data_IF_272393082764
#
_entry.id   IF_272393082764
#
_cell.length_a   1.000
_cell.length_b   1.000
_cell.length_c   1.000
_cell.angle_alpha   90.00
_cell.angle_beta   90.00
_cell.angle_gamma   90.00
#
_symmetry.space_group_name_H-M   'P 1'
#
loop_
_entity.id
_entity.type
_entity.pdbx_description
1 polymer ?
#
# COMPACT_ATOMS: atom_id res chain seq x y z
N UNK A 1 -9.87 15.23 -10.61
CA UNK A 1 -9.08 13.90 -11.61
C UNK A 1 -7.96 13.71 -10.55
N UNK A 2 -7.93 12.27 -10.35
CA UNK A 2 -6.96 12.35 -9.70
C UNK A 2 -5.57 12.46 -9.58
N UNK A 3 -4.76 12.83 -8.83
CA UNK A 3 -2.86 13.33 -9.86
C UNK A 3 -2.05 12.52 -9.01
N UNK A 4 -1.24 12.16 -9.66
CA UNK A 4 -0.39 11.01 -10.05
C UNK A 4 1.42 11.56 -10.02
N UNK A 5 1.95 10.59 -9.30
CA UNK A 5 3.50 11.02 -9.45
C UNK A 5 4.07 9.35 -10.39
N UNK A 6 4.86 9.22 -11.17
CA UNK A 6 5.21 7.70 -12.13
C UNK A 6 6.76 8.19 -11.60
N UNK A 7 7.21 6.74 -10.77
CA UNK A 7 8.87 6.83 -10.30
C UNK A 7 9.10 5.65 -11.18
N UNK A 8 10.29 5.41 -11.80
CA UNK A 8 10.42 4.32 -12.54
C UNK A 8 12.15 4.62 -13.33
N UNK A 9 12.84 4.04 -13.28
CA UNK A 9 14.38 3.99 -13.91
C UNK A 9 14.65 4.22 -15.29
N UNK A 10 13.48 3.42 -15.79
CA UNK A 10 13.13 2.94 -17.87
C UNK A 10 11.83 3.93 -18.11
N UNK A 11 12.90 4.64 -18.82
CA UNK A 11 11.67 6.02 -19.36
C UNK A 11 10.81 5.25 -20.47
N UNK A 12 11.14 4.07 -20.69
CA UNK A 12 10.15 3.96 -21.80
C UNK A 12 8.95 3.21 -20.94
N UNK A 13 9.02 2.67 -19.61
CA UNK A 13 8.16 2.35 -19.01
C UNK A 13 7.40 3.24 -18.47
N UNK A 14 7.53 4.43 -17.83
CA UNK A 14 7.11 5.88 -17.00
C UNK A 14 6.33 6.50 -18.57
N UNK A 15 6.40 6.06 -19.39
CA UNK A 15 5.63 6.41 -20.63
C UNK A 15 4.49 5.73 -20.92
N UNK A 16 4.66 4.37 -21.03
CA UNK A 16 3.88 3.64 -20.80
C UNK A 16 2.51 3.67 -20.33
N UNK A 17 3.14 3.91 -18.48
CA UNK A 17 2.40 3.64 -17.77
C UNK A 17 1.33 5.56 -17.62
N UNK A 18 2.14 6.19 -18.04
CA UNK A 18 1.25 7.60 -18.09
C UNK A 18 0.45 6.88 -19.53
N UNK A 19 1.05 6.94 -20.40
CA UNK A 19 -0.24 6.86 -21.52
C UNK A 19 -1.71 5.99 -20.67
N UNK A 20 -1.41 4.73 -20.37
CA UNK A 20 -2.46 3.68 -19.40
C UNK A 20 -3.55 4.71 -18.77
N UNK A 21 -2.61 5.47 -17.99
CA UNK A 21 -3.40 6.33 -16.64
C UNK A 21 -4.11 7.71 -17.56
N UNK A 22 -3.28 8.20 -18.37
CA UNK A 22 -4.42 9.04 -18.80
C UNK A 22 -5.56 8.93 -19.62
N UNK A 23 -5.60 7.67 -20.57
CA UNK A 23 -6.61 7.29 -21.08
C UNK A 23 -7.93 6.19 -20.20
N UNK A 24 -7.10 6.05 -18.56
CA UNK A 24 -7.83 5.96 -17.47
C UNK A 24 -8.55 6.87 -16.94
N UNK A 25 -8.35 8.22 -17.54
CA UNK A 25 -8.49 9.59 -16.89
C UNK A 25 -7.96 10.05 -15.66
N UNK A 26 -6.69 9.45 -15.10
CA UNK A 26 -6.13 9.93 -14.30
C UNK A 26 -4.78 10.98 -14.71
N UNK A 27 -4.67 11.81 -13.68
CA UNK A 27 -3.66 12.64 -14.47
C UNK A 27 -2.06 12.60 -13.63
N UNK A 28 -1.27 12.84 -14.74
CA UNK A 28 0.11 12.53 -14.37
C UNK A 28 0.63 13.61 -14.56
N UNK A 29 0.95 13.99 -12.97
CA UNK A 29 1.84 15.50 -12.71
C UNK A 29 3.26 15.71 -12.87
N UNK A 30 3.73 14.29 -12.65
CA UNK A 30 5.05 14.32 -12.44
C UNK A 30 5.97 13.35 -12.79
N UNK A 31 7.06 13.37 -13.46
CA UNK A 31 7.75 11.64 -13.67
C UNK A 31 9.25 11.87 -12.46
N UNK A 32 9.51 10.57 -11.90
CA UNK A 32 11.10 10.53 -11.53
C UNK A 32 11.71 9.48 -12.26
N UNK A 33 12.83 9.16 -12.12
CA UNK A 33 14.03 8.01 -12.68
C UNK A 33 14.44 7.50 -11.02
N UNK A 34 14.41 8.42 -9.86
CA UNK A 34 14.86 7.95 -8.86
C UNK A 34 14.07 8.06 -7.47
N UNK A 35 14.40 7.54 -6.31
CA UNK A 35 13.68 8.16 -5.19
C UNK A 35 13.81 9.60 -4.39
N UNK A 36 15.27 10.00 -4.87
CA UNK A 36 15.52 11.02 -4.32
C UNK A 36 15.13 12.28 -5.48
N UNK A 37 14.58 12.47 -6.77
CA UNK A 37 13.47 12.76 -7.66
C UNK A 37 11.98 12.67 -7.15
N UNK A 38 11.65 10.86 -6.64
CA UNK A 38 10.36 11.13 -6.43
C UNK A 38 10.22 12.01 -5.19
N UNK A 39 10.87 12.09 -4.39
CA UNK A 39 10.72 13.01 -2.96
C UNK A 39 10.53 14.70 -3.53
N UNK A 40 11.38 15.18 -4.73
CA UNK A 40 11.46 16.65 -4.82
C UNK A 40 9.76 16.69 -5.33
N UNK A 41 9.64 15.68 -6.47
CA UNK A 41 8.09 15.48 -7.23
C UNK A 41 7.37 15.72 -6.36
N UNK A 42 7.03 14.97 -5.32
CA UNK A 42 5.83 14.93 -4.36
C UNK A 42 6.09 16.18 -3.27
N UNK A 43 7.27 16.93 -2.87
CA UNK A 43 7.12 18.01 -2.28
C UNK A 43 6.24 19.49 -3.19
N UNK A 44 6.76 19.47 -4.75
CA UNK A 44 6.34 20.17 -5.39
C UNK A 44 4.86 20.31 -5.97
N UNK A 45 4.75 18.83 -6.70
CA UNK A 45 3.16 18.28 -7.02
C UNK A 45 2.34 18.20 -5.72
N UNK A 46 2.84 17.98 -4.69
CA UNK A 46 1.53 17.16 -4.12
C UNK A 46 0.58 16.46 -4.67
N UNK A 47 0.78 14.93 -4.98
CA UNK A 47 -0.15 14.58 -5.89
C UNK A 47 -0.75 13.29 -4.73
N UNK A 48 -2.09 12.64 -5.12
CA UNK A 48 -3.10 12.10 -4.25
C UNK A 48 -2.07 10.48 -4.12
N UNK A 49 -1.63 10.07 -5.26
CA UNK A 49 -0.96 8.53 -5.36
C UNK A 49 0.17 8.83 -5.89
N UNK A 50 1.52 8.03 -5.25
CA UNK A 50 2.43 7.88 -5.89
C UNK A 50 2.72 6.45 -6.96
N UNK A 51 2.87 6.09 -7.81
CA UNK A 51 3.49 4.95 -8.66
C UNK A 51 4.97 4.94 -8.35
N UNK A 52 5.46 3.78 -7.82
CA UNK A 52 6.87 3.56 -7.28
C UNK A 52 7.52 1.97 -7.59
N UNK A 53 8.42 2.06 -8.67
CA UNK A 53 9.55 1.02 -8.94
C UNK A 53 10.24 0.39 -7.70
N UNK A 54 10.57 -0.18 -7.31
CA UNK A 54 11.31 -0.76 -6.19
C UNK A 54 12.87 -0.82 -6.37
N UNK A 55 12.60 -1.61 -7.68
CA UNK A 55 14.55 -1.98 -8.37
C UNK A 55 15.35 -0.33 -8.97
N UNK A 56 15.37 0.86 -8.70
CA UNK A 56 16.13 1.57 -9.37
C UNK A 56 17.54 1.74 -8.53
N UNK A 57 18.43 2.39 -9.78
CA UNK A 57 19.78 3.17 -9.56
C UNK A 57 19.81 4.24 -8.61
N UNK A 58 20.85 3.82 -7.73
CA UNK A 58 21.10 5.40 -6.58
C UNK A 58 20.37 4.97 -4.97
N UNK A 59 18.95 5.63 -5.58
CA UNK A 59 18.15 5.49 -4.16
C UNK A 59 16.51 4.55 -4.61
N UNK A 60 16.80 3.82 -4.48
CA UNK A 60 15.63 2.48 -4.61
C UNK A 60 14.46 3.17 -3.97
N UNK A 61 13.49 2.37 -4.16
CA UNK A 61 11.92 2.52 -3.69
C UNK A 61 11.77 2.73 -2.28
N UNK A 62 12.91 1.20 -1.80
CA UNK A 62 12.69 1.01 -0.08
C UNK A 62 12.97 2.32 0.67
N UNK A 63 14.02 2.72 -0.19
CA UNK A 63 14.99 3.95 0.22
C UNK A 63 14.06 5.07 0.57
N UNK A 64 13.13 5.77 -1.01
CA UNK A 64 11.97 6.70 -0.48
C UNK A 64 10.90 6.41 0.52
N UNK A 65 10.34 5.43 0.36
CA UNK A 65 9.54 4.50 1.46
C UNK A 65 10.05 5.16 2.81
N UNK A 66 11.37 4.44 2.96
CA UNK A 66 11.97 4.97 4.42
C UNK A 66 11.70 6.68 4.71
N UNK A 67 12.38 7.38 3.68
CA UNK A 67 12.23 8.83 3.56
C UNK A 67 11.11 9.82 3.76
N UNK A 68 9.92 8.87 2.78
CA UNK A 68 8.69 9.34 3.55
C UNK A 68 7.83 9.00 4.91
N UNK A 69 8.19 8.10 5.23
CA UNK A 69 7.80 7.36 6.67
C UNK A 69 8.64 8.63 7.76
N UNK A 70 9.83 8.70 7.51
CA UNK A 70 10.91 9.67 8.69
C UNK A 70 10.29 10.98 8.73
N UNK A 71 9.48 11.66 7.30
CA UNK A 71 9.24 12.63 6.99
C UNK A 71 7.30 12.99 7.44
N UNK A 72 7.00 11.79 8.20
CA UNK A 72 5.71 11.74 8.61
C UNK A 72 4.88 12.43 7.18
N UNK A 73 4.91 11.60 6.44
CA UNK A 73 4.35 11.82 4.88
C UNK A 73 3.17 11.32 4.28
N UNK A 74 1.74 11.51 4.54
CA UNK A 74 0.55 10.60 4.29
C UNK A 74 0.71 10.05 3.18
N UNK A 75 0.94 10.63 1.99
CA UNK A 75 0.65 10.11 0.74
C UNK A 75 1.20 8.98 0.14
N UNK A 76 -0.07 8.04 -0.06
CA UNK A 76 0.04 6.67 -0.50
C UNK A 76 0.69 6.36 -1.65
N UNK A 77 1.46 5.34 -1.25
CA UNK A 77 2.23 5.19 -2.40
C UNK A 77 2.09 3.63 -2.96
N UNK A 78 1.75 3.23 -4.31
CA UNK A 78 1.17 2.12 -4.98
C UNK A 78 2.98 1.68 -5.17
N UNK A 79 3.07 0.79 -4.76
CA UNK A 79 4.73 -0.27 -5.48
C UNK A 79 4.14 -1.17 -6.76
N UNK A 80 4.94 -0.45 -7.79
CA UNK A 80 4.80 -1.29 -9.57
C UNK A 80 6.24 -2.13 -9.60
N UNK A 81 6.15 -3.47 -9.64
CA UNK A 81 7.34 -4.24 -9.76
C UNK A 81 7.27 -5.52 -10.91
N UNK A 82 8.40 -5.91 -11.53
CA UNK A 82 8.17 -7.13 -12.00
C UNK A 82 7.96 -8.24 -11.57
N UNK A 83 9.09 -8.43 -9.96
CA UNK A 83 9.19 -9.20 -9.20
C UNK A 83 8.23 -9.27 -7.98
N UNK A 84 7.91 -10.67 -8.29
CA UNK A 84 7.31 -11.53 -7.09
C UNK A 84 8.33 -11.74 -5.91
N UNK A 85 8.81 -11.15 -5.52
CA UNK A 85 9.97 -11.25 -4.16
C UNK A 85 9.54 -11.13 -3.11
N UNK A 86 8.88 -11.84 -2.56
CA UNK A 86 7.92 -12.35 -0.63
C UNK A 86 8.60 -11.24 -0.10
N UNK A 87 10.23 -11.22 -0.14
CA UNK A 87 11.15 -10.38 0.70
C UNK A 87 10.98 -8.88 0.72
N UNK A 88 11.22 -8.42 -0.99
CA UNK A 88 11.21 -7.19 -1.23
C UNK A 88 10.20 -6.58 -0.73
N UNK A 89 8.39 -7.34 -1.12
CA UNK A 89 7.30 -6.96 -0.64
C UNK A 89 7.11 -6.55 0.84
N UNK A 90 7.72 -7.51 1.19
CA UNK A 90 7.64 -7.55 2.96
C UNK A 90 8.36 -6.42 3.16
N UNK A 91 9.56 -5.83 2.84
CA UNK A 91 9.96 -4.68 3.10
C UNK A 91 9.51 -3.35 2.62
N UNK A 92 8.68 -3.17 1.43
CA UNK A 92 8.19 -2.29 1.15
C UNK A 92 7.12 -1.95 1.77
N UNK A 93 6.16 -2.64 2.39
CA UNK A 93 4.90 -2.78 3.27
C UNK A 93 5.32 -2.42 4.38
N UNK A 94 6.38 -3.32 5.16
CA UNK A 94 7.03 -1.92 6.24
C UNK A 94 7.40 -0.91 6.31
N UNK A 95 8.33 -0.61 5.05
CA UNK A 95 8.77 0.50 4.87
C UNK A 95 6.92 1.74 4.82
N UNK A 96 6.15 1.49 4.69
CA UNK A 96 4.99 2.30 4.43
C UNK A 96 4.02 2.44 3.34
N UNK A 97 4.49 1.28 2.16
CA UNK A 97 3.63 0.95 0.98
C UNK A 97 2.31 0.55 1.23
N UNK A 98 1.51 1.46 0.74
CA UNK A 98 -0.41 1.43 0.60
C UNK A 98 -0.67 0.33 -0.36
N UNK A 99 -0.08 -0.04 -0.96
CA UNK A 99 -0.59 -0.80 -2.20
C UNK A 99 0.56 -1.63 -2.81
N UNK A 100 0.49 -2.93 -3.51
CA UNK A 100 1.71 -3.77 -4.45
C UNK A 100 1.10 -3.85 -5.24
N UNK A 101 1.72 -3.90 -6.58
CA UNK A 101 1.00 -4.33 -7.96
C UNK A 101 2.11 -4.92 -8.85
N UNK A 102 2.21 -5.90 -9.27
CA UNK A 102 2.89 -6.34 -10.77
C UNK A 102 2.65 -5.56 -11.83
N UNK A 103 3.81 -5.36 -12.43
CA UNK A 103 3.56 -4.49 -13.83
C UNK A 103 3.05 -5.31 -15.22
N UNK A 104 2.96 -6.14 -14.65
CA UNK A 104 1.86 -7.29 -15.80
C UNK A 104 0.46 -7.27 -15.80
N UNK A 105 -0.23 -6.07 -14.77
CA UNK A 105 -1.24 -5.50 -14.44
C UNK A 105 -2.44 -5.24 -15.71
N UNK A 106 -3.44 -5.38 -16.21
CA UNK A 106 -4.50 -4.25 -17.13
C UNK A 106 -4.56 -3.09 -16.46
N UNK A 107 -4.74 -2.37 -17.34
CA UNK A 107 -5.47 -0.62 -17.04
C UNK A 107 -6.33 -0.59 -16.18
N UNK A 108 -7.51 -1.77 -16.33
CA UNK A 108 -8.59 -1.17 -15.30
C UNK A 108 -8.18 -1.28 -13.70
N UNK A 109 -7.31 -2.61 -13.60
CA UNK A 109 -6.36 -2.58 -12.49
C UNK A 109 -5.29 -1.76 -12.26
N UNK A 110 -4.81 -1.52 -12.64
CA UNK A 110 -4.00 0.19 -12.12
C UNK A 110 -4.67 1.03 -12.03
N UNK A 111 -5.44 1.58 -12.80
CA UNK A 111 -6.86 2.55 -12.31
C UNK A 111 -7.35 2.10 -11.47
N UNK A 112 -8.13 0.72 -11.10
CA UNK A 112 -8.98 0.66 -9.88
C UNK A 112 -7.64 1.09 -8.51
N UNK A 113 -6.51 0.35 -8.72
CA UNK A 113 -5.59 0.41 -7.54
C UNK A 113 -5.33 1.92 -7.29
N UNK A 114 -5.08 2.84 -8.00
CA UNK A 114 -5.01 4.62 -8.16
C UNK A 114 -6.11 5.09 -7.30
N UNK A 115 -7.42 4.92 -7.95
CA UNK A 115 -8.74 5.15 -6.77
C UNK A 115 -8.64 4.71 -5.80
N UNK A 116 -8.59 3.29 -5.25
CA UNK A 116 -8.95 2.94 -4.00
C UNK A 116 -7.61 3.69 -3.40
N UNK A 117 -6.29 3.77 -3.34
CA UNK A 117 -5.68 4.43 -2.59
C UNK A 117 -5.40 6.31 -2.70
N UNK A 118 -5.93 6.53 -3.84
CA UNK A 118 -6.24 7.76 -3.43
C UNK A 118 -7.79 8.29 -2.56
N UNK A 119 -8.38 7.11 -2.64
CA UNK A 119 -9.50 7.38 -1.43
C UNK A 119 -9.42 6.73 -0.26
N UNK A 120 -8.30 6.59 0.41
CA UNK A 120 -7.44 6.30 1.68
C UNK A 120 -7.72 4.55 1.55
N UNK A 121 -7.74 3.73 0.69
CA UNK A 121 -7.99 2.52 0.32
C UNK A 121 -6.40 1.97 0.95
N UNK A 122 -6.07 0.31 1.06
CA UNK A 122 -4.98 -0.03 0.48
C UNK A 122 -5.19 -1.19 -0.86
N UNK A 123 -4.20 -1.79 -1.27
CA UNK A 123 -4.48 -2.99 -1.68
C UNK A 123 -3.71 -3.62 -1.87
N UNK A 124 -3.59 -5.47 -2.12
CA UNK A 124 -2.79 -6.09 -2.06
C UNK A 124 -3.05 -7.22 -2.73
N UNK A 125 -2.49 -7.86 -3.68
CA UNK A 125 -3.22 -8.72 -4.42
C UNK A 125 -3.12 -9.84 -3.67
N UNK A 126 -4.19 -11.49 -4.13
CA UNK A 126 -4.01 -12.59 -3.31
C UNK A 126 -2.80 -13.05 -3.46
N UNK A 127 -2.29 -13.09 -4.36
CA UNK A 127 -0.73 -13.68 -4.27
C UNK A 127 0.47 -13.37 -3.51
N UNK A 128 0.29 -12.11 -3.31
CA UNK A 128 1.00 -11.25 -2.51
C UNK A 128 0.45 -11.63 -0.64
N UNK A 129 -0.73 -11.65 -0.43
CA UNK A 129 -1.26 -11.93 0.86
C UNK A 129 -0.87 -13.49 0.80
N UNK A 130 -0.85 -14.31 0.23
CA UNK A 130 -0.65 -16.21 0.28
C UNK A 130 0.91 -16.10 0.80
N UNK A 131 2.09 -15.13 -0.05
CA UNK A 131 3.64 -14.96 -0.19
C UNK A 131 3.82 -14.57 0.89
N UNK A 132 3.13 -13.31 1.78
CA UNK A 132 3.39 -12.72 2.97
C UNK A 132 3.09 -13.76 4.43
N UNK A 133 2.26 -14.53 4.06
CA UNK A 133 1.55 -15.52 4.91
C UNK A 133 2.59 -16.32 5.04
N UNK A 134 3.43 -17.14 3.61
CA UNK A 134 4.64 -18.36 4.01
C UNK A 134 5.53 -17.59 4.29
N UNK A 135 6.22 -16.27 4.26
CA UNK A 135 7.36 -15.63 4.86
C UNK A 135 7.13 -15.90 6.18
N UNK A 136 6.03 -15.10 6.70
CA UNK A 136 5.45 -15.31 7.78
C UNK A 136 5.93 -16.26 8.83
N UNK A 137 5.27 -17.65 8.25
CA UNK A 137 5.30 -18.83 8.65
C UNK A 137 6.80 -20.00 8.88
N UNK A 138 7.71 -19.36 7.95
CA UNK A 138 9.37 -19.51 7.93
C UNK A 138 9.88 -19.09 8.33
N UNK A 139 9.67 -17.93 9.04
CA UNK A 139 10.29 -17.49 10.34
C UNK A 139 11.44 -15.87 10.42
N UNK A 140 11.35 -16.23 8.45
CA UNK A 140 12.24 -15.39 7.87
C UNK A 140 12.10 -13.63 8.03
N UNK A 141 10.69 -13.46 8.64
CA UNK A 141 10.45 -12.13 9.15
C UNK A 141 11.18 -11.75 10.79
N UNK A 142 11.90 -10.98 10.52
CA UNK A 142 12.66 -10.68 11.98
C UNK A 142 11.70 -10.09 13.15
N UNK A 143 11.43 -10.41 14.23
CA UNK A 143 10.99 -10.25 15.57
C UNK A 143 11.62 -8.71 15.81
N UNK A 144 11.23 -7.60 14.98
CA UNK A 144 11.51 -6.15 15.36
C UNK A 144 10.64 -5.88 16.18
N UNK A 145 11.27 -5.31 17.64
CA UNK A 145 10.29 -4.57 19.02
C UNK A 145 9.50 -5.41 19.47
N UNK A 146 9.52 -5.11 20.79
CA UNK A 146 8.56 -5.21 21.64
C UNK A 146 7.29 -4.34 21.41
N UNK A 147 6.30 -5.55 20.76
CA UNK A 147 4.98 -4.94 20.47
C UNK A 147 3.99 -5.27 21.35
N UNK A 148 3.34 -4.15 22.04
CA UNK A 148 2.68 -3.96 22.86
C UNK A 148 1.94 -5.03 22.80
N UNK A 149 0.73 -6.13 23.67
CA UNK A 149 0.04 -7.11 23.62
C UNK A 149 -1.04 -6.67 23.29
N UNK A 150 -1.44 -7.54 22.22
CA UNK A 150 -2.54 -7.58 21.39
C UNK A 150 -3.62 -7.85 21.91
N UNK A 151 -4.36 -6.15 21.67
CA UNK A 151 -6.26 -6.24 22.54
C UNK A 151 -6.72 -7.61 21.23
N UNK A 152 -7.99 -7.60 22.29
CA UNK A 152 -8.90 -8.75 21.55
C UNK A 152 -9.77 -7.78 20.63
N UNK A 153 -9.64 -8.02 19.82
CA UNK A 153 -10.86 -7.19 18.45
C UNK A 153 -12.27 -7.61 18.53
N UNK A 154 -12.89 -7.19 18.37
CA UNK A 154 -14.54 -7.68 18.15
C UNK A 154 -14.97 -8.35 16.90
N UNK A 155 -15.88 -8.84 16.62
CA UNK A 155 -16.36 -9.76 15.71
C UNK A 155 -16.64 -8.66 14.43
N UNK A 156 -17.17 -7.49 15.18
CA UNK A 156 -16.93 -6.27 13.78
C UNK A 156 -15.65 -6.08 13.27
N UNK A 157 -14.77 -5.77 14.43
CA UNK A 157 -13.35 -5.48 13.53
C UNK A 157 -12.82 -6.67 13.14
N UNK A 158 -12.86 -7.33 13.44
CA UNK A 158 -12.39 -8.70 12.70
C UNK A 158 -12.71 -8.69 11.27
N UNK A 159 -14.51 -8.66 11.13
CA UNK A 159 -15.23 -8.58 9.82
C UNK A 159 -14.52 -7.37 9.18
N UNK A 160 -14.32 -6.08 9.60
CA UNK A 160 -13.56 -5.10 9.01
C UNK A 160 -12.49 -5.16 8.51
N UNK A 161 -11.40 -6.08 9.43
CA UNK A 161 -10.13 -6.22 8.90
C UNK A 161 -9.55 -7.53 8.06
N UNK A 162 -10.53 -8.09 7.69
CA UNK A 162 -10.50 -9.59 6.80
C UNK A 162 -11.03 -8.70 5.30
N UNK A 163 -11.93 -7.94 5.15
CA UNK A 163 -12.21 -6.84 4.24
C UNK A 163 -11.35 -6.22 3.96
N UNK A 164 -10.07 -5.76 4.38
CA UNK A 164 -9.41 -4.80 4.47
C UNK A 164 -7.83 -5.55 3.97
N UNK A 165 -7.71 -6.80 4.44
CA UNK A 165 -6.62 -7.23 3.86
C UNK A 165 -7.24 -8.22 2.27
N UNK A 166 -8.09 -7.76 2.46
CA UNK A 166 -8.47 -8.45 0.69
C UNK A 166 -8.54 -7.27 -0.27
N UNK A 167 -8.00 -6.18 0.44
CA UNK A 167 -7.81 -4.48 -0.52
C UNK A 167 -9.13 -4.02 -0.20
N UNK A 168 -10.00 -4.04 0.14
CA UNK A 168 -11.29 -3.19 -0.19
C UNK A 168 -11.02 -2.14 0.56
N UNK A 169 -11.20 -0.55 -0.54
CA UNK A 169 -11.49 0.58 0.29
C UNK A 169 -12.38 0.77 1.37
N UNK A 170 -12.58 1.81 1.90
CA UNK A 170 -13.37 2.47 3.18
C UNK A 170 -14.95 2.19 2.21
N UNK A 171 -14.62 2.50 1.53
CA UNK A 171 -16.35 2.79 0.79
C UNK A 171 -16.96 1.15 0.12
N UNK A 172 -15.95 0.44 0.10
CA UNK A 172 -16.43 -0.74 -0.36
C UNK A 172 -16.91 -1.25 0.86
N UNK A 173 -15.72 -1.59 1.93
CA UNK A 173 -16.20 -1.78 2.63
C UNK A 173 -17.64 -1.45 4.15
N UNK A 174 -17.77 -0.38 3.83
CA UNK A 174 -18.85 0.56 3.84
C UNK A 174 -20.31 -0.06 2.79
N UNK A 175 -20.24 -0.54 2.46
CA UNK A 175 -21.44 -1.27 1.56
C UNK A 175 -21.33 -2.51 1.59
N UNK A 176 -20.38 -3.10 2.15
CA UNK A 176 -20.41 -5.04 2.31
C UNK A 176 -21.14 -4.99 3.77
N UNK A 177 -20.80 -4.42 4.50
CA UNK A 177 -20.88 -4.36 5.55
C UNK A 177 -22.28 -2.96 6.21
N UNK A 178 -22.98 -2.35 5.11
CA UNK A 178 -23.87 -1.85 5.40
C UNK A 178 -23.67 -0.53 6.50
N UNK A 179 -22.87 -0.25 6.34
CA UNK A 179 -21.90 0.85 7.36
C UNK A 179 -22.21 2.27 6.75
N UNK A 180 -22.12 3.51 7.45
CA UNK A 180 -21.52 4.61 6.86
C UNK A 180 -20.10 4.76 6.83
N UNK A 181 -19.24 5.37 6.12
CA UNK A 181 -18.16 5.68 5.39
C UNK A 181 -16.97 5.78 6.64
N UNK A 182 -17.58 6.92 7.32
CA UNK A 182 -17.12 7.60 8.92
C UNK A 182 -17.13 6.23 10.06
N UNK A 183 -18.17 5.33 9.95
CA UNK A 183 -18.24 4.41 11.01
C UNK A 183 -17.39 3.23 10.95
N UNK A 184 -16.67 3.18 9.00
CA UNK A 184 -15.25 2.35 8.66
C UNK A 184 -14.24 2.72 9.47
N UNK A 185 -14.03 4.31 9.21
CA UNK A 185 -12.75 4.83 9.49
C UNK A 185 -12.65 4.52 11.56
N UNK A 186 -13.80 4.65 11.91
CA UNK A 186 -13.84 5.07 13.31
C UNK A 186 -13.27 3.34 13.75
N UNK A 187 -14.05 2.60 12.69
CA UNK A 187 -13.60 0.85 13.38
C UNK A 187 -12.00 0.79 12.76
N UNK A 188 -11.72 1.28 11.62
CA UNK A 188 -10.18 1.70 11.64
C UNK A 188 -9.24 1.72 12.91
N UNK A 189 -9.47 2.87 13.14
CA UNK A 189 -8.66 3.85 14.14
C UNK A 189 -8.59 2.85 15.21
N UNK A 190 -9.56 2.57 16.16
CA UNK A 190 -9.76 1.69 17.02
C UNK A 190 -8.63 0.14 16.75
N UNK A 191 -9.27 -0.44 15.66
CA UNK A 191 -8.10 -1.56 15.15
C UNK A 191 -7.15 -1.13 15.09
N UNK A 192 -6.17 -0.28 14.80
CA UNK A 192 -4.63 0.33 14.39
C UNK A 192 -4.56 0.66 16.46
N UNK A 193 -5.65 1.25 17.04
CA UNK A 193 -5.15 1.28 18.71
C UNK A 193 -5.28 -0.21 19.27
N UNK A 194 -6.13 -1.13 19.08
CA UNK A 194 -6.03 -2.54 19.92
C UNK A 194 -4.61 -3.54 19.03
N UNK A 195 -4.30 -3.40 17.72
CA UNK A 195 -2.98 -4.17 17.60
C UNK A 195 -1.92 -3.14 17.56
N UNK A 196 -1.90 -1.75 17.90
CA UNK A 196 -0.60 -0.92 18.43
C UNK A 196 -0.43 -0.90 17.29
N UNK A 197 -0.80 -0.90 15.99
CA UNK A 197 -0.36 -0.76 14.43
C UNK A 197 -0.42 0.74 14.02
N UNK A 198 0.55 0.81 13.13
CA UNK A 198 0.68 2.59 13.06
C UNK A 198 -0.06 2.76 11.86
N UNK A 199 -0.40 2.08 10.81
CA UNK A 199 -1.42 1.67 9.50
C UNK A 199 -1.78 0.46 9.42
N UNK A 200 -3.27 0.86 8.32
CA UNK A 200 -3.83 -0.58 8.19
C UNK A 200 -3.24 -1.87 7.11
N UNK A 201 -1.70 -1.73 6.60
CA UNK A 201 -1.30 -2.98 6.18
C UNK A 201 -0.42 -3.06 7.43
N UNK A 202 -0.11 -2.61 8.78
CA UNK A 202 0.68 -3.32 9.56
C UNK A 202 -0.18 -4.36 10.25
N UNK A 203 -1.70 -3.29 10.65
CA UNK A 203 -2.37 -4.46 11.40
C UNK A 203 -2.91 -5.49 10.80
N UNK A 204 -3.16 -5.54 9.38
CA UNK A 204 -3.45 -6.71 8.92
C UNK A 204 -1.91 -7.52 9.11
N UNK A 205 -0.81 -7.41 8.68
CA UNK A 205 0.63 -8.56 9.12
C UNK A 205 0.56 -9.25 10.53
N UNK A 206 0.29 -7.93 11.04
CA UNK A 206 -0.26 -8.40 12.46
C UNK A 206 -1.31 -9.40 12.79
N UNK A 207 -2.08 -9.36 12.57
CA UNK A 207 -3.65 -10.18 12.79
C UNK A 207 -3.04 -11.25 12.02
N UNK A 208 -2.75 -11.62 10.49
CA UNK A 208 -1.82 -12.83 10.04
C UNK A 208 -1.29 -13.28 11.06
N UNK A 209 -0.02 -12.75 11.25
CA UNK A 209 1.19 -13.04 12.68
C UNK A 209 0.89 -13.56 13.39
N UNK A 210 -0.35 -13.58 13.96
CA UNK A 210 -1.49 -13.39 15.56
C UNK A 210 -2.78 -15.04 15.32
N UNK A 211 -2.71 -15.08 13.73
CA UNK A 211 -3.62 -16.00 13.41
C UNK A 211 -5.24 -15.45 13.42
N UNK A 212 -5.52 -14.66 13.64
CA UNK A 212 -6.64 -13.76 13.65
C UNK A 212 -7.23 -13.94 12.47
N UNK A 213 -6.74 -13.92 11.24
CA UNK A 213 -7.62 -13.99 10.03
C UNK A 213 -6.92 -15.12 9.21
N UNK A 214 -7.04 -16.03 9.79
CA UNK A 214 -6.75 -17.68 9.66
C UNK A 214 -8.56 -18.20 8.90
#
# INVERSE_FOLDING_TARGET
MTRVIVVDDQALVREGIRTLLEVAGIDVVAEAEDGAQALRAIEEHAPEVVLMDLRMPRHDGIWALEQLRERASTVPVLVLTTFDDDELVLRALRAGARGYLLKDVTIAQLARAVRVLADGGTLMSPSITDGLLRALRDGTAERESEEAPLQALTVRETEVLRLVAEGCSNREIADVLHLAEGTVKNHLSVILQKTGSRDRISAVLRALREGLLG
#
